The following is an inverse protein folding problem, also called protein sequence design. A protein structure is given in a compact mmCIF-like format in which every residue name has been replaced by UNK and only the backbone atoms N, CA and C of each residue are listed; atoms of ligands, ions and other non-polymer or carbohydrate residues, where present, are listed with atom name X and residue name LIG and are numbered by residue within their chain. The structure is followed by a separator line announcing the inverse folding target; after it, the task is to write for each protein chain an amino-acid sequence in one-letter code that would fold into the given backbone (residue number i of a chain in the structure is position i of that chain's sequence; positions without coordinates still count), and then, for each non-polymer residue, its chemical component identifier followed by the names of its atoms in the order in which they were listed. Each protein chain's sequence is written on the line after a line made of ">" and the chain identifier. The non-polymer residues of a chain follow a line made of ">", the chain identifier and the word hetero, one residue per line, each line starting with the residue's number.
data_IF_043528007822
#
_entry.id   IF_043528007822
#
_cell.length_a   1.000
_cell.length_b   1.000
_cell.length_c   1.000
_cell.angle_alpha   90.00
_cell.angle_beta   90.00
_cell.angle_gamma   90.00
#
_symmetry.space_group_name_H-M   'P 1'
#
loop_
_entity.id
_entity.type
_entity.pdbx_description
1 polymer ?
#
# COMPACT_ATOMS: atom_id res chain seq x y z
N UNK A 1 5.92 23.18 3.08
CA UNK A 1 4.94 23.39 2.92
C UNK A 1 4.24 21.81 3.41
N UNK A 2 3.36 21.23 3.91
CA UNK A 2 2.44 19.88 4.24
C UNK A 2 1.65 19.98 3.99
N UNK A 3 1.37 19.06 2.74
CA UNK A 3 -0.56 18.90 2.18
C UNK A 3 -0.97 18.40 3.39
N UNK A 4 -2.55 18.21 3.89
CA UNK A 4 -3.25 17.44 4.51
C UNK A 4 -4.47 17.36 3.66
N UNK A 5 -5.13 16.11 3.69
CA UNK A 5 -6.50 15.97 2.97
C UNK A 5 -7.83 15.91 4.03
N UNK A 6 -8.66 16.29 3.43
CA UNK A 6 -9.77 16.52 4.36
C UNK A 6 -11.06 14.94 3.54
N UNK A 7 -11.42 14.36 4.67
CA UNK A 7 -12.39 13.36 3.96
C UNK A 7 -13.95 13.67 5.17
N UNK A 8 -14.94 13.91 4.27
CA UNK A 8 -16.28 13.21 4.98
C UNK A 8 -16.32 12.32 5.42
N UNK A 9 -16.27 11.51 7.21
CA UNK A 9 -16.54 10.17 7.13
C UNK A 9 -17.73 9.87 7.50
N UNK A 10 -18.72 10.70 7.86
CA UNK A 10 -19.68 10.76 8.60
C UNK A 10 -20.64 9.52 8.34
N UNK A 11 -20.72 8.77 7.31
CA UNK A 11 -21.17 7.43 6.67
C UNK A 11 -20.72 6.25 7.41
N UNK A 12 -19.20 6.70 7.82
CA UNK A 12 -17.99 5.50 8.47
C UNK A 12 -18.29 5.68 10.07
N UNK A 13 -18.93 6.42 10.96
CA UNK A 13 -18.89 6.04 12.18
C UNK A 13 -20.20 5.22 12.25
N UNK A 14 -19.80 4.48 13.64
CA UNK A 14 -20.98 4.04 13.98
C UNK A 14 -21.37 4.16 15.58
N UNK A 15 -22.35 4.44 16.28
CA UNK A 15 -22.83 4.25 17.35
C UNK A 15 -22.15 3.53 18.49
N UNK A 16 -21.46 4.28 19.44
CA UNK A 16 -20.71 3.23 20.42
C UNK A 16 -18.78 3.56 20.10
N UNK A 17 -18.34 1.82 19.77
CA UNK A 17 -17.16 2.86 19.96
C UNK A 17 -16.93 1.97 18.42
N UNK A 18 -15.99 2.88 17.98
CA UNK A 18 -15.02 3.32 16.81
C UNK A 18 -13.60 3.02 16.96
N UNK A 19 -12.59 2.83 15.70
CA UNK A 19 -11.76 2.84 15.37
C UNK A 19 -10.81 3.61 14.72
N UNK A 20 -9.67 4.28 14.48
CA UNK A 20 -8.91 4.96 13.60
C UNK A 20 -7.86 4.85 13.40
N UNK A 21 -7.53 4.08 12.12
CA UNK A 21 -6.21 3.08 12.02
C UNK A 21 -5.67 3.81 10.62
N UNK A 22 -4.09 4.10 10.39
CA UNK A 22 -3.36 4.72 9.69
C UNK A 22 -2.18 4.10 8.82
N UNK A 23 -1.89 3.42 8.17
CA UNK A 23 -0.54 3.22 7.63
C UNK A 23 0.23 4.00 7.67
N UNK A 24 1.44 3.59 7.74
CA UNK A 24 2.76 4.76 7.28
C UNK A 24 3.85 4.46 6.53
N UNK A 25 3.80 4.60 4.59
CA UNK A 25 4.87 4.62 4.13
C UNK A 25 5.90 5.54 4.12
N UNK A 26 7.07 5.76 3.74
CA UNK A 26 8.28 6.12 3.99
C UNK A 26 8.03 7.26 2.63
N UNK A 27 7.71 7.12 1.65
CA UNK A 27 7.21 7.65 0.58
C UNK A 27 8.86 9.05 0.38
N UNK A 28 8.16 9.75 -0.52
CA UNK A 28 9.05 11.14 -0.90
C UNK A 28 9.95 11.34 0.95
N UNK A 29 9.12 11.47 1.53
CA UNK A 29 9.50 12.09 3.06
C UNK A 29 11.04 11.29 3.42
N UNK A 30 10.80 10.08 3.36
CA UNK A 30 11.97 9.11 4.03
C UNK A 30 12.52 8.28 2.86
N UNK A 31 12.80 8.84 1.74
CA UNK A 31 13.76 8.11 0.33
C UNK A 31 14.93 8.34 0.82
N UNK A 32 15.28 7.31 0.98
CA UNK A 32 16.98 6.89 0.76
C UNK A 32 17.27 6.92 -1.11
N UNK A 33 17.50 7.99 -1.52
CA UNK A 33 17.53 8.49 -2.92
C UNK A 33 18.99 9.30 -2.64
N UNK A 34 19.75 8.93 -3.73
CA UNK A 34 20.91 9.51 -3.83
C UNK A 34 21.50 11.01 -4.36
N UNK A 35 20.46 11.81 -4.47
CA UNK A 35 20.33 13.10 -5.28
C UNK A 35 19.25 13.33 -4.21
N UNK A 36 18.61 13.33 -3.02
CA UNK A 36 17.84 13.87 -2.35
C UNK A 36 17.98 13.31 -1.17
N UNK A 37 17.86 14.15 0.16
CA UNK A 37 18.16 13.96 1.33
C UNK A 37 16.35 13.43 2.03
N UNK A 38 16.52 12.67 3.06
CA UNK A 38 15.64 11.75 3.69
C UNK A 38 15.12 13.40 4.63
N UNK A 39 13.96 13.95 5.04
CA UNK A 39 13.54 14.56 5.68
C UNK A 39 13.33 13.89 7.33
N UNK A 40 13.29 12.64 7.13
CA UNK A 40 13.11 11.92 8.42
C UNK A 40 12.22 10.48 8.69
N UNK A 41 12.16 10.26 9.70
CA UNK A 41 11.36 9.47 9.88
C UNK A 41 9.57 9.35 9.46
N UNK A 42 8.96 8.23 8.64
CA UNK A 42 7.28 9.08 8.85
C UNK A 42 6.89 9.42 9.54
N UNK A 43 5.76 10.14 9.77
CA UNK A 43 5.28 10.32 10.89
C UNK A 43 3.57 10.93 10.79
N UNK A 44 2.63 11.10 11.81
CA UNK A 44 0.83 11.01 11.29
C UNK A 44 0.32 12.13 12.18
N UNK A 45 -0.32 13.05 10.97
CA UNK A 45 -1.16 14.05 12.00
C UNK A 45 -2.41 13.65 11.55
N UNK A 46 -3.31 13.51 12.62
CA UNK A 46 -4.96 13.44 12.45
C UNK A 46 -5.41 14.21 13.12
N UNK A 47 -6.78 14.38 12.62
CA UNK A 47 -8.10 15.10 13.61
C UNK A 47 -9.12 15.11 13.26
N UNK A 48 -9.94 14.52 13.69
CA UNK A 48 -11.39 13.95 13.19
C UNK A 48 -12.29 15.33 14.04
N UNK A 49 -13.07 15.93 13.75
CA UNK A 49 -14.35 16.33 13.88
C UNK A 49 -16.05 16.00 14.03
N UNK A 50 -16.24 15.60 15.34
CA UNK A 50 -17.59 15.49 14.96
C UNK A 50 -18.66 16.07 15.62
N UNK A 51 -19.55 16.34 14.67
CA UNK A 51 -20.88 17.39 15.54
C UNK A 51 -21.79 16.13 15.50
N UNK A 52 -22.42 16.40 16.55
CA UNK A 52 -23.58 15.87 17.11
C UNK A 52 -25.26 16.37 17.13
N UNK A 53 -25.89 16.13 16.92
CA UNK A 53 -27.82 16.37 16.29
C UNK A 53 -27.66 17.59 17.19
N UNK A 54 -27.42 17.19 18.68
CA UNK A 54 -27.65 18.65 19.42
C UNK A 54 -26.87 19.85 19.49
N UNK A 55 -25.71 20.12 18.76
CA UNK A 55 -24.63 20.88 18.22
C UNK A 55 -23.26 20.87 19.17
N UNK A 56 -23.12 19.62 19.93
CA UNK A 56 -22.10 19.46 20.83
C UNK A 56 -21.49 19.11 19.96
N UNK A 57 -19.73 19.25 19.78
CA UNK A 57 -18.47 18.77 19.14
C UNK A 57 -17.35 17.78 19.87
N UNK A 58 -17.21 16.90 19.32
CA UNK A 58 -16.08 15.65 19.76
C UNK A 58 -14.67 16.19 19.14
N UNK A 59 -13.81 16.12 19.59
CA UNK A 59 -12.42 16.80 18.45
C UNK A 59 -11.40 15.40 18.82
N UNK A 60 -10.68 14.30 18.32
CA UNK A 60 -10.28 13.27 18.62
C UNK A 60 -8.77 13.74 17.69
N UNK A 61 -7.80 13.73 18.20
CA UNK A 61 -6.28 14.04 17.71
C UNK A 61 -5.24 12.79 17.79
N UNK A 62 -4.49 12.74 16.74
CA UNK A 62 -3.08 12.45 17.22
C UNK A 62 -2.48 12.59 18.19
N UNK A 63 -2.19 11.70 19.00
CA UNK A 63 -1.31 12.23 20.51
C UNK A 63 -0.89 10.64 20.91
N UNK A 64 -0.16 11.22 22.40
CA UNK A 64 0.39 9.96 23.10
C UNK A 64 -0.87 9.11 23.72
N UNK A 65 -1.70 8.90 23.12
CA UNK A 65 -2.61 7.56 23.30
C UNK A 65 -2.89 6.70 22.29
N UNK A 66 -2.21 6.88 21.44
CA UNK A 66 -2.56 6.05 19.84
C UNK A 66 -1.30 5.02 20.43
N UNK A 67 -1.66 3.88 20.19
CA UNK A 67 -0.66 2.77 19.74
C UNK A 67 0.03 2.26 18.09
N UNK A 68 0.80 1.84 18.13
CA UNK A 68 1.55 1.18 16.95
C UNK A 68 2.16 -0.30 16.86
N UNK A 69 2.43 -0.59 15.85
CA UNK A 69 2.98 -2.04 15.08
C UNK A 69 3.25 -2.02 13.86
N UNK A 70 4.53 -2.52 13.72
CA UNK A 70 4.65 -3.50 12.28
C UNK A 70 3.51 -3.82 11.52
N UNK A 71 3.08 -3.00 10.46
CA UNK A 71 2.20 -3.85 9.02
C UNK A 71 2.95 -5.14 8.30
N UNK A 72 2.03 -5.29 7.64
CA UNK A 72 2.35 -6.57 6.40
C UNK A 72 3.41 -6.32 5.50
N UNK A 73 3.32 -5.11 5.23
CA UNK A 73 4.34 -4.33 4.51
C UNK A 73 5.78 -3.96 5.41
N UNK A 74 6.69 -5.16 4.66
CA UNK A 74 7.70 -5.56 5.15
C UNK A 74 9.06 -4.22 4.75
N UNK A 75 8.97 -3.98 3.63
CA UNK A 75 9.64 -2.75 3.10
C UNK A 75 8.93 -2.07 2.45
N UNK A 76 8.80 -0.68 1.83
CA UNK A 76 8.50 0.35 0.95
C UNK A 76 9.36 1.25 0.81
N UNK A 77 9.82 1.38 -0.37
CA UNK A 77 10.28 2.39 -1.50
C UNK A 77 10.19 2.59 -2.31
N UNK A 78 9.85 4.41 -2.73
CA UNK A 78 9.30 4.89 -3.38
C UNK A 78 9.70 4.26 -5.09
N UNK A 79 10.87 4.07 -5.18
CA UNK A 79 11.55 3.47 -6.00
C UNK A 79 12.34 2.29 -6.35
N UNK A 80 12.32 1.60 -5.53
CA UNK A 80 12.69 0.12 -4.75
C UNK A 80 11.76 -0.85 -4.75
N UNK A 81 10.42 -0.08 -4.65
CA UNK A 81 9.55 -1.23 -4.37
C UNK A 81 8.93 -1.46 -3.02
N UNK A 82 7.49 -2.41 -3.19
CA UNK A 82 6.79 -3.00 -1.78
C UNK A 82 6.82 -4.04 -1.56
N UNK A 83 7.43 -4.77 -0.58
CA UNK A 83 7.57 -5.96 -0.41
C UNK A 83 6.66 -6.32 0.65
N UNK A 84 5.72 -7.26 0.79
CA UNK A 84 4.35 -7.37 1.49
C UNK A 84 4.79 -8.92 1.70
N UNK A 85 4.51 -9.33 3.32
CA UNK A 85 3.99 -10.24 3.78
C UNK A 85 2.62 -10.84 4.25
N UNK A 86 1.90 -11.26 4.19
CA UNK A 86 0.83 -11.49 4.26
C UNK A 86 1.03 -12.35 5.86
N UNK A 87 1.68 -13.47 6.36
CA UNK A 87 1.68 -13.61 7.51
C UNK A 87 1.77 -13.06 8.47
N UNK A 88 1.70 -11.86 8.43
CA UNK A 88 1.92 -10.56 8.94
C UNK A 88 1.22 -10.01 9.56
N UNK A 89 0.24 -10.26 8.50
CA UNK A 89 -1.63 -9.29 8.81
C UNK A 89 -2.02 -9.59 10.00
N UNK A 90 -2.49 -8.70 10.44
CA UNK A 90 -3.39 -8.59 12.37
C UNK A 90 -4.58 -8.20 11.57
N UNK A 91 -5.59 -9.27 11.44
CA UNK A 91 -6.69 -9.23 11.13
C UNK A 91 -7.63 -7.99 12.09
N UNK A 92 -8.41 -7.42 11.02
CA UNK A 92 -9.00 -6.55 12.43
C UNK A 92 -8.24 -5.66 12.55
N UNK A 93 -7.29 -4.95 13.10
CA UNK A 93 -6.60 -3.87 13.19
C UNK A 93 -6.62 -2.69 13.30
N UNK A 94 -7.85 -2.54 12.41
CA UNK A 94 -8.63 -1.22 11.66
C UNK A 94 -10.31 -0.99 12.41
N UNK A 95 -10.60 -1.72 13.61
CA UNK A 95 -11.91 -2.46 14.07
C UNK A 95 -11.66 -1.87 15.75
N UNK A 96 -13.01 -2.04 16.28
CA UNK A 96 -13.08 -1.34 17.52
C UNK A 96 -12.89 -2.36 18.74
N UNK A 97 -13.19 -3.93 17.82
CA UNK A 97 -12.76 -5.51 19.00
C UNK A 97 -11.55 -5.50 19.14
N UNK A 98 -10.38 -5.11 18.32
CA UNK A 98 -9.16 -5.38 18.21
C UNK A 98 -8.73 -5.49 19.12
N UNK A 99 -7.56 -6.70 19.65
CA UNK A 99 -6.79 -6.38 21.14
C UNK A 99 -5.40 -5.70 20.69
N UNK A 100 -5.05 -4.40 20.91
CA UNK A 100 -3.87 -4.04 20.63
C UNK A 100 -3.33 -3.68 21.56
N UNK A 101 -3.13 -4.70 22.99
CA UNK A 101 -2.74 -4.71 24.33
C UNK A 101 -0.63 -4.87 23.42
N UNK A 102 -1.22 -5.75 22.80
CA UNK A 102 1.06 -6.02 22.46
C UNK A 102 1.28 -5.42 21.43
N UNK A 103 0.94 -3.74 21.04
CA UNK A 103 1.46 -2.84 19.71
C UNK A 103 2.25 -1.94 21.06
N UNK A 104 3.00 -0.94 20.74
CA UNK A 104 3.77 -0.23 20.97
C UNK A 104 2.68 1.32 21.67
N UNK A 105 4.11 2.14 22.24
CA UNK A 105 3.21 2.94 22.83
C UNK A 105 3.79 3.94 21.39
N UNK A 106 3.22 5.33 21.01
CA UNK A 106 4.05 6.07 20.09
C UNK A 106 4.11 7.01 21.07
N UNK A 107 5.69 7.90 20.00
CA UNK A 107 6.43 8.83 19.91
C UNK A 107 5.58 10.02 19.70
N UNK A 108 6.09 11.15 20.20
CA UNK A 108 5.71 12.56 19.46
C UNK A 108 6.80 12.63 18.74
N UNK A 109 6.59 12.90 17.20
CA UNK A 109 7.76 13.93 16.54
C UNK A 109 7.54 15.28 16.45
N UNK A 110 8.63 15.60 16.25
CA UNK A 110 8.78 17.07 15.87
C UNK A 110 7.77 16.87 14.14
N UNK A 111 7.17 18.09 14.10
CA UNK A 111 6.48 18.92 13.33
C UNK A 111 7.41 18.61 11.67
N UNK A 112 7.23 18.29 10.46
CA UNK A 112 8.02 18.46 9.41
C UNK A 112 8.23 20.00 9.28
N UNK A 113 9.02 20.57 8.75
CA UNK A 113 9.46 22.07 8.22
C UNK A 113 7.89 22.58 7.81
N UNK A 114 7.97 23.49 7.28
CA UNK A 114 6.36 24.73 6.90
C UNK A 114 5.38 24.36 7.16
N UNK A 115 4.54 25.09 6.50
CA UNK A 115 3.10 25.15 6.83
C UNK A 115 2.40 24.14 6.41
N UNK A 116 1.54 23.53 7.36
CA UNK A 116 0.51 22.65 7.05
C UNK A 116 -0.81 23.60 6.21
N UNK A 117 -1.09 22.55 4.80
CA UNK A 117 -2.08 23.83 4.06
C UNK A 117 -3.09 22.35 3.68
N UNK A 118 -3.79 22.56 3.04
CA UNK A 118 -4.52 22.18 2.55
C UNK A 118 -4.62 21.61 1.07
N UNK A 119 -4.74 19.80 0.92
CA UNK A 119 -3.97 19.59 -0.29
C UNK A 119 -5.48 20.24 -1.33
N UNK A 120 -5.64 20.98 -2.27
CA UNK A 120 -6.26 21.07 -3.27
C UNK A 120 -6.30 20.98 -4.85
N UNK A 121 -5.67 19.75 -4.98
CA UNK A 121 -5.52 19.15 -6.06
C UNK A 121 -6.24 17.77 -6.49
N UNK A 122 -6.26 17.21 -7.01
CA UNK A 122 -7.22 16.47 -7.57
C UNK A 122 -6.11 14.94 -6.85
N UNK A 123 -6.54 14.31 -5.97
CA UNK A 123 -5.58 13.38 -5.63
C UNK A 123 -5.19 12.08 -6.77
N UNK A 124 -4.18 11.53 -5.99
CA UNK A 124 -3.37 10.42 -7.08
C UNK A 124 -5.17 8.81 -6.63
N UNK A 125 -5.34 8.01 -7.99
CA UNK A 125 -6.42 7.90 -7.77
C UNK A 125 -5.88 6.49 -9.24
N UNK A 126 -6.72 5.42 -8.72
CA UNK A 126 -6.54 4.10 -9.80
C UNK A 126 -8.02 4.87 -10.54
N UNK A 127 -7.20 5.04 -12.43
CA UNK A 127 -7.95 5.47 -12.84
C UNK A 127 -8.80 4.83 -13.66
N UNK A 128 -7.75 3.61 -14.23
CA UNK A 128 -8.07 2.28 -15.01
C UNK A 128 -7.84 1.36 -14.40
N UNK A 129 -8.30 -0.20 -15.00
CA UNK A 129 -7.83 -1.33 -15.00
C UNK A 129 -7.29 -2.06 -16.29
N UNK A 130 -6.60 -2.42 -16.65
CA UNK A 130 -5.84 -3.07 -17.76
C UNK A 130 -5.89 -4.53 -17.63
N UNK A 131 -6.81 -5.42 -18.13
CA UNK A 131 -6.14 -6.79 -18.02
C UNK A 131 -5.23 -7.13 -19.30
N UNK A 132 -4.31 -8.15 -19.27
CA UNK A 132 -2.86 -8.79 -19.51
C UNK A 132 -3.65 -8.97 -21.35
N UNK A 133 -2.81 -8.35 -22.63
CA UNK A 133 -3.32 -8.77 -23.95
C UNK A 133 -2.65 -10.29 -24.16
N UNK A 134 -1.21 -10.88 -23.23
CA UNK A 134 -0.70 -11.11 -23.79
C UNK A 134 -0.12 -12.00 -22.11
N UNK A 135 -0.14 -13.67 -21.90
CA UNK A 135 0.23 -14.01 -20.66
C UNK A 135 1.74 -15.41 -21.27
N UNK A 136 2.70 -15.39 -21.53
CA UNK A 136 3.76 -16.65 -21.94
C UNK A 136 4.51 -16.77 -20.68
N UNK A 137 4.46 -17.90 -20.00
CA UNK A 137 5.37 -18.76 -19.36
C UNK A 137 6.34 -19.29 -20.05
N UNK A 138 7.14 -18.70 -19.42
CA UNK A 138 9.65 -19.16 -20.25
C UNK A 138 9.29 -20.45 -19.37
N UNK A 139 10.54 -21.03 -20.20
CA UNK A 139 11.36 -22.09 -19.91
C UNK A 139 11.62 -22.66 -18.67
N UNK A 140 11.87 -21.24 -17.65
CA UNK A 140 12.49 -21.70 -16.15
C UNK A 140 11.31 -21.09 -15.14
N UNK A 141 9.37 -21.51 -16.00
CA UNK A 141 8.34 -21.39 -15.06
C UNK A 141 8.56 -20.07 -14.49
N UNK A 142 8.86 -19.17 -14.82
CA UNK A 142 8.70 -17.32 -14.84
C UNK A 142 7.15 -17.15 -15.70
N UNK A 143 6.66 -16.27 -15.46
CA UNK A 143 5.51 -15.61 -16.17
C UNK A 143 5.65 -14.46 -16.52
N UNK A 144 5.74 -14.14 -18.22
CA UNK A 144 5.60 -12.52 -18.65
C UNK A 144 4.32 -12.10 -19.52
N UNK A 145 4.13 -11.37 -18.36
CA UNK A 145 2.94 -10.55 -18.81
C UNK A 145 3.02 -9.26 -19.92
N UNK A 146 2.30 -8.85 -20.99
CA UNK A 146 2.12 -7.96 -21.42
C UNK A 146 0.59 -7.10 -21.44
N UNK A 147 0.73 -6.27 -21.19
CA UNK A 147 -0.55 -5.27 -20.84
C UNK A 147 -0.67 -4.44 -22.66
N UNK A 148 0.02 -4.65 -23.24
CA UNK A 148 -0.09 -4.05 -24.72
C UNK A 148 0.18 -2.14 -24.61
N UNK A 149 0.18 -2.00 -23.56
CA UNK A 149 0.91 -0.43 -23.52
C UNK A 149 1.83 -0.18 -22.41
N UNK A 150 2.57 0.97 -22.18
CA UNK A 150 3.03 1.06 -21.08
C UNK A 150 2.26 2.50 -20.11
N UNK A 151 2.25 2.19 -19.11
CA UNK A 151 1.19 2.67 -17.83
C UNK A 151 2.43 2.65 -17.12
N UNK A 152 1.42 3.73 -16.43
CA UNK A 152 1.58 4.14 -14.69
C UNK A 152 1.32 3.07 -13.61
N UNK A 153 1.82 2.72 -12.62
CA UNK A 153 1.10 2.52 -11.71
C UNK A 153 1.80 0.85 -10.89
N UNK A 154 0.85 -0.15 -10.84
CA UNK A 154 1.26 -1.48 -10.08
C UNK A 154 0.53 -2.37 -10.50
N UNK A 155 1.07 -3.81 -10.21
CA UNK A 155 0.30 -5.22 -10.62
C UNK A 155 -1.07 -5.09 -9.47
N UNK A 156 -2.27 -5.51 -9.35
CA UNK A 156 -3.29 -6.41 -8.68
C UNK A 156 -3.54 -7.50 -9.29
N UNK A 157 -2.90 -8.46 -8.15
CA UNK A 157 -3.30 -9.65 -7.96
C UNK A 157 -4.49 -10.08 -7.12
N UNK A 158 -5.16 -10.82 -7.93
CA UNK A 158 -6.10 -11.79 -7.00
C UNK A 158 -6.57 -13.12 -6.90
N UNK A 159 -7.18 -13.41 -5.72
CA UNK A 159 -7.91 -14.87 -5.80
C UNK A 159 -6.76 -15.56 -5.89
N UNK A 160 -5.54 -15.16 -5.40
CA UNK A 160 -4.31 -16.26 -5.43
C UNK A 160 -4.35 -17.28 -4.71
N UNK A 161 -4.11 -18.66 -4.67
CA UNK A 161 -4.43 -19.53 -3.99
C UNK A 161 -2.92 -20.68 -3.91
N UNK A 162 -1.95 -20.40 -2.44
CA UNK A 162 -1.04 -20.61 -2.40
C UNK A 162 0.06 -21.66 -1.15
N UNK A 163 0.74 -21.75 -1.25
CA UNK A 163 1.31 -22.25 0.04
C UNK A 163 1.72 -21.27 1.16
N UNK A 164 1.34 -21.15 2.32
CA UNK A 164 2.00 -20.08 3.32
C UNK A 164 3.62 -19.70 3.48
N UNK A 165 4.04 -18.50 3.09
CA UNK A 165 5.29 -18.12 3.18
C UNK A 165 5.75 -18.73 1.77
N UNK A 166 5.13 -19.30 0.29
CA UNK A 166 5.23 -18.78 -1.10
C UNK A 166 5.64 -17.79 -1.54
N UNK A 167 6.62 -16.90 -2.14
CA UNK A 167 6.77 -15.59 -2.30
C UNK A 167 7.06 -15.52 -3.53
N UNK A 168 6.16 -14.52 -4.40
CA UNK A 168 5.35 -14.07 -5.67
C UNK A 168 6.52 -12.95 -6.05
N UNK A 169 7.70 -12.87 -7.01
CA UNK A 169 8.14 -12.17 -7.11
C UNK A 169 8.19 -11.25 -8.39
N UNK A 170 7.91 -10.41 -8.41
CA UNK A 170 7.00 -9.31 -9.62
C UNK A 170 8.08 -8.11 -9.64
N UNK A 171 8.99 -8.07 -11.15
CA UNK A 171 9.40 -7.17 -11.62
C UNK A 171 8.86 -6.46 -12.90
N UNK A 172 8.95 -5.41 -12.92
CA UNK A 172 8.65 -4.50 -13.94
C UNK A 172 9.32 -3.95 -14.97
N UNK A 173 8.59 -3.96 -15.84
CA UNK A 173 9.23 -3.68 -17.46
C UNK A 173 8.82 -2.66 -18.27
N UNK A 174 9.76 -1.93 -18.49
CA UNK A 174 9.25 -1.10 -20.00
C UNK A 174 9.42 -1.51 -21.12
N UNK A 175 9.05 -0.46 -21.88
CA UNK A 175 7.85 -1.17 -23.33
C UNK A 175 8.63 -1.86 -23.88
N UNK A 176 10.13 -2.01 -23.93
CA UNK A 176 10.72 -3.00 -25.01
C UNK A 176 11.17 -4.34 -23.93
N UNK A 177 10.49 -4.77 -23.09
CA UNK A 177 11.04 -5.80 -22.37
C UNK A 177 11.88 -7.00 -22.04
N UNK A 178 13.08 -6.19 -22.53
CA UNK A 178 14.40 -6.17 -22.48
C UNK A 178 15.11 -5.50 -21.43
N UNK A 179 14.90 -4.52 -21.35
CA UNK A 179 15.45 -3.43 -20.59
C UNK A 179 16.07 -3.68 -19.12
N UNK A 180 16.33 -2.48 -18.58
CA UNK A 180 16.75 -2.90 -16.69
C UNK A 180 15.37 -2.67 -16.47
N UNK A 181 14.54 -3.30 -15.09
CA UNK A 181 13.80 -3.23 -14.73
C UNK A 181 13.50 -1.72 -13.90
N UNK A 182 12.53 -1.39 -13.88
CA UNK A 182 11.81 -0.20 -13.96
C UNK A 182 11.12 -0.26 -12.23
N UNK A 183 11.65 -1.03 -11.48
CA UNK A 183 11.00 -1.68 -10.12
C UNK A 183 10.67 -2.88 -9.81
N UNK A 184 10.80 -3.54 -8.22
CA UNK A 184 10.22 -4.23 -7.88
C UNK A 184 9.48 -4.58 -6.75
N UNK A 185 8.27 -5.86 -7.06
CA UNK A 185 7.49 -5.99 -5.34
C UNK A 185 7.50 -7.33 -5.27
N UNK A 186 7.37 -7.74 -4.20
CA UNK A 186 6.74 -9.22 -3.71
C UNK A 186 5.75 -9.04 -2.68
N UNK A 187 5.38 -10.41 -3.48
CA UNK A 187 4.39 -10.82 -1.90
C UNK A 187 4.06 -12.29 -1.34
N UNK A 188 4.61 -12.56 -0.08
CA UNK A 188 4.50 -13.43 0.73
C UNK A 188 2.68 -14.01 1.18
N UNK A 189 2.60 -15.62 0.44
CA UNK A 189 0.88 -15.47 0.97
C UNK A 189 1.02 -16.27 2.41
N UNK A 190 0.35 -15.83 2.91
CA UNK A 190 -0.65 -16.45 4.09
C UNK A 190 -1.24 -18.19 4.03
N UNK A 191 -1.42 -18.58 3.13
CA UNK A 191 -1.90 -19.87 3.00
C UNK A 191 -3.27 -20.46 2.80
N UNK A 192 -4.08 -18.95 3.54
CA UNK A 192 -5.53 -19.55 4.24
C UNK A 192 -6.62 -19.60 3.25
N UNK A 193 -6.67 -19.52 2.12
CA UNK A 193 -7.42 -19.42 0.88
C UNK A 193 -7.07 -18.78 -0.18
N UNK A 194 -7.79 -17.91 -0.98
CA UNK A 194 -7.87 -17.23 -2.29
C UNK A 194 -7.40 -15.99 -1.46
N UNK A 195 -6.38 -15.03 -1.83
CA UNK A 195 -5.46 -13.80 -1.22
C UNK A 195 -5.55 -12.57 -2.53
N UNK A 196 -5.48 -11.22 -2.12
CA UNK A 196 -5.25 -10.64 -3.03
C UNK A 196 -4.28 -9.49 -2.63
N UNK A 197 -3.57 -8.48 -3.51
CA UNK A 197 -2.31 -8.24 -3.30
C UNK A 197 -2.22 -6.89 -4.48
N UNK A 198 -2.34 -5.66 -4.01
CA UNK A 198 -1.69 -4.44 -4.71
C UNK A 198 -1.08 -3.47 -3.75
N UNK A 199 0.31 -3.18 -4.00
CA UNK A 199 1.05 -1.74 -3.58
C UNK A 199 0.49 -1.06 -3.37
N UNK A 200 1.42 0.12 -2.11
CA UNK A 200 0.53 1.36 -1.50
C UNK A 200 1.28 2.24 -2.00
N UNK A 201 2.24 2.18 -1.69
CA UNK A 201 3.41 3.33 -1.40
C UNK A 201 4.55 2.96 -2.29
N UNK A 202 4.31 2.32 -3.67
CA UNK A 202 5.09 2.64 -4.76
C UNK A 202 4.22 2.72 -5.99
N UNK A 203 4.83 2.51 -7.37
CA UNK A 203 4.27 2.94 -8.75
C UNK A 203 5.43 3.05 -9.04
N UNK A 204 5.06 1.93 -10.54
CA UNK A 204 6.27 2.09 -12.02
C UNK A 204 5.73 2.15 -13.34
N UNK A 205 6.82 2.94 -14.02
CA UNK A 205 6.40 2.64 -15.54
C UNK A 205 6.50 1.63 -16.25
N UNK A 206 5.39 0.50 -16.55
CA UNK A 206 5.99 -0.34 -17.21
C UNK A 206 4.57 -0.76 -18.24
N UNK A 207 4.90 -1.85 -19.06
CA UNK A 207 4.55 -2.46 -20.24
C UNK A 207 4.34 -3.92 -19.54
N UNK A 208 5.25 -4.31 -19.38
CA UNK A 208 5.58 -5.77 -19.44
C UNK A 208 5.66 -6.42 -17.61
N UNK A 209 5.09 -7.17 -16.82
CA UNK A 209 5.53 -7.80 -15.36
C UNK A 209 6.14 -9.09 -15.63
N UNK A 210 6.89 -9.50 -15.19
CA UNK A 210 7.81 -10.44 -14.77
C UNK A 210 7.75 -11.61 -13.63
N UNK A 211 6.94 -12.53 -13.62
CA UNK A 211 6.38 -12.87 -12.11
C UNK A 211 6.84 -14.61 -12.53
N UNK A 212 8.08 -14.63 -10.75
CA UNK A 212 8.01 -15.63 -10.47
C UNK A 212 7.71 -16.13 -9.14
N UNK A 213 7.95 -17.72 -9.47
CA UNK A 213 7.56 -18.63 -8.41
C UNK A 213 5.86 -18.22 -8.13
N UNK A 214 4.76 -17.94 -9.09
CA UNK A 214 3.44 -18.39 -9.04
C UNK A 214 2.86 -19.52 -8.59
N UNK A 215 1.99 -19.50 -7.96
CA UNK A 215 1.46 -20.54 -7.15
C UNK A 215 0.77 -21.45 -8.78
N UNK A 216 0.73 -22.64 -9.28
CA UNK A 216 0.48 -23.27 -10.28
C UNK A 216 0.01 -22.56 -11.63
N UNK A 217 -0.77 -22.73 -12.44
CA UNK A 217 -1.26 -21.87 -13.31
C UNK A 217 -1.89 -20.56 -12.96
N UNK A 218 -1.05 -19.68 -13.91
CA UNK A 218 -1.82 -18.26 -14.24
C UNK A 218 -2.64 -17.92 -14.66
N UNK A 219 -4.06 -17.79 -14.13
CA UNK A 219 -5.18 -17.64 -14.77
C UNK A 219 -5.23 -15.61 -15.39
N UNK A 220 -5.40 -15.09 -16.58
CA UNK A 220 -5.67 -14.13 -16.98
C UNK A 220 -6.49 -13.06 -15.96
N UNK A 221 -7.31 -13.64 -15.43
CA UNK A 221 -8.40 -13.05 -14.71
C UNK A 221 -7.80 -12.87 -12.67
N UNK A 222 -6.77 -13.08 -12.65
CA UNK A 222 -5.51 -13.02 -11.68
C UNK A 222 -4.77 -11.66 -11.52
N UNK A 223 -4.69 -11.16 -12.35
CA UNK A 223 -3.99 -10.33 -12.55
C UNK A 223 -4.68 -8.70 -13.64
N UNK A 224 -4.52 -7.63 -12.97
CA UNK A 224 -4.81 -6.36 -13.61
C UNK A 224 -3.88 -5.41 -13.75
N UNK A 225 -3.68 -4.87 -14.30
CA UNK A 225 -2.72 -3.34 -13.73
C UNK A 225 -3.53 -2.42 -13.39
N UNK A 226 -3.11 -2.03 -12.44
CA UNK A 226 -3.48 -0.55 -11.68
C UNK A 226 -2.92 0.92 -11.79
#
# INVERSE_FOLDING_TARGET
>A
RVMYLGYDITEMLQSGENAIGAILGNGFYNAPITWTASYGSPRFIGQVHITYTDGTEDVIVSDESWTAAKSAIVTDLVYDGEHYDARLEQDGWNTSAFDDSDWEQVVLRNAPEGKLIAHIAEPDRVMDRLEPVAIEQLEDGRYMVDFGEEITGWLHISDVVGKSGQKIDIRYLSNDGVSETTGSNSYTLKGDGPESYAARFTWFVFRYAELTNWPGELDTDQLKAE
#
